data_IF_401949958894
#
_entry.id   IF_401949958894
#
_cell.length_a   1.000
_cell.length_b   1.000
_cell.length_c   1.000
_cell.angle_alpha   90.00
_cell.angle_beta   90.00
_cell.angle_gamma   90.00
#
_symmetry.space_group_name_H-M   'P 1'
#
loop_
_entity.id
_entity.type
_entity.pdbx_description
1 polymer ?
#
# COMPACT_ATOMS: atom_id res chain seq x y z
N UNK A 1 10.45 35.99 -9.51
CA UNK A 1 10.94 35.48 -7.93
C UNK A 1 9.81 34.22 -7.17
N UNK A 2 10.25 33.12 -7.65
CA UNK A 2 9.33 32.42 -6.76
C UNK A 2 10.02 32.09 -5.34
N UNK A 3 9.50 32.60 -4.24
CA UNK A 3 9.98 32.15 -3.09
C UNK A 3 9.98 31.07 -3.22
N UNK A 4 10.91 30.24 -2.63
CA UNK A 4 10.72 29.06 -2.18
C UNK A 4 10.42 28.78 -0.42
N UNK A 5 9.47 28.87 -0.57
CA UNK A 5 9.20 28.11 0.87
C UNK A 5 10.37 26.94 0.73
N UNK A 6 11.42 27.01 2.25
CA UNK A 6 11.86 25.83 2.73
C UNK A 6 10.86 24.72 3.86
N UNK A 7 10.28 24.52 2.93
CA UNK A 7 8.85 23.37 3.32
C UNK A 7 10.41 22.34 4.61
N UNK A 8 9.70 22.50 6.18
CA UNK A 8 10.40 21.88 7.32
C UNK A 8 11.10 20.31 7.18
N UNK A 9 11.51 20.34 5.89
CA UNK A 9 12.13 18.65 5.62
C UNK A 9 13.11 18.26 6.50
N UNK A 10 13.31 17.46 6.63
CA UNK A 10 14.49 16.84 7.25
C UNK A 10 15.16 16.15 5.82
N UNK A 11 16.09 16.17 6.34
CA UNK A 11 17.37 15.41 4.98
C UNK A 11 17.05 13.64 5.19
N UNK A 12 17.30 13.28 4.17
CA UNK A 12 17.31 11.61 4.54
C UNK A 12 18.40 10.79 5.62
N UNK A 13 19.33 11.34 5.87
CA UNK A 13 20.09 11.10 7.55
C UNK A 13 19.44 11.73 8.83
N UNK A 14 18.46 12.84 8.55
CA UNK A 14 17.79 13.21 9.96
C UNK A 14 16.45 12.15 10.16
N UNK A 15 15.76 11.91 8.74
CA UNK A 15 14.61 10.97 8.64
C UNK A 15 15.41 9.63 9.12
N UNK A 16 16.32 8.89 8.78
CA UNK A 16 16.99 7.72 9.43
C UNK A 16 17.57 8.09 10.46
N UNK A 17 17.90 8.47 11.03
CA UNK A 17 18.04 8.86 12.69
C UNK A 17 16.91 8.76 13.54
N UNK A 18 16.12 9.68 12.59
CA UNK A 18 14.48 9.70 13.64
C UNK A 18 14.16 8.02 13.39
N UNK A 19 13.68 7.31 12.39
CA UNK A 19 13.11 5.88 12.40
C UNK A 19 14.36 5.35 13.25
N UNK A 20 15.86 5.39 13.17
CA UNK A 20 16.38 4.31 14.12
C UNK A 20 16.06 4.90 15.56
N UNK A 21 16.15 6.33 15.88
CA UNK A 21 15.59 6.26 17.79
C UNK A 21 13.94 5.69 18.04
N UNK A 22 13.41 5.86 17.05
CA UNK A 22 11.66 5.68 16.93
C UNK A 22 12.03 4.05 17.43
N UNK A 23 12.77 3.56 16.74
CA UNK A 23 12.89 1.29 16.72
C UNK A 23 13.46 1.04 17.81
N UNK A 24 13.75 1.69 18.69
CA UNK A 24 15.06 1.51 19.70
C UNK A 24 14.99 -0.45 19.64
N UNK A 25 16.71 -0.59 19.06
CA UNK A 25 17.36 -1.97 19.34
C UNK A 25 17.10 -2.93 17.96
N UNK A 26 16.32 -2.32 17.00
CA UNK A 26 15.43 -3.01 16.15
C UNK A 26 16.49 -2.61 14.85
N UNK A 27 18.12 -2.76 14.69
CA UNK A 27 18.88 -2.27 14.16
C UNK A 27 19.39 -2.61 12.48
N UNK A 28 17.93 -3.96 11.91
CA UNK A 28 18.57 -5.18 11.36
C UNK A 28 17.66 -5.00 10.11
N UNK A 29 16.75 -4.23 9.73
CA UNK A 29 16.16 -3.76 9.08
C UNK A 29 16.17 -2.08 8.08
N UNK A 30 16.96 -1.30 8.96
CA UNK A 30 17.27 0.46 8.56
C UNK A 30 18.54 0.45 7.27
N UNK A 31 19.20 -1.10 7.17
CA UNK A 31 20.05 -0.62 5.91
C UNK A 31 19.35 -1.06 4.50
N UNK A 32 17.82 -1.79 4.90
CA UNK A 32 16.85 -1.32 3.54
C UNK A 32 16.01 -0.34 3.46
N UNK A 33 16.12 0.71 3.97
CA UNK A 33 15.72 2.32 3.49
C UNK A 33 16.65 2.84 2.79
N UNK A 34 16.10 2.95 1.40
CA UNK A 34 16.56 3.92 0.29
C UNK A 34 16.24 5.43 0.44
N UNK A 35 15.07 5.94 1.23
CA UNK A 35 15.20 7.11 0.97
C UNK A 35 13.71 7.14 1.91
N UNK A 36 13.58 8.32 2.63
CA UNK A 36 12.89 8.59 3.69
C UNK A 36 12.63 10.49 4.03
N UNK A 37 11.55 10.73 3.89
CA UNK A 37 11.11 12.31 4.27
C UNK A 37 9.66 12.01 4.98
N UNK A 38 10.37 13.17 6.49
CA UNK A 38 9.05 13.49 7.13
C UNK A 38 8.41 14.61 6.73
N UNK A 39 7.25 14.88 6.46
CA UNK A 39 6.94 16.25 5.68
C UNK A 39 5.74 16.61 6.53
N UNK A 40 5.79 17.72 6.63
CA UNK A 40 4.73 18.75 7.63
C UNK A 40 3.35 18.40 6.53
N UNK A 41 1.95 17.80 7.13
CA UNK A 41 1.10 17.64 6.21
C UNK A 41 0.32 18.88 5.69
N UNK A 42 -0.14 19.97 7.07
CA UNK A 42 -0.55 21.45 6.41
C UNK A 42 0.43 22.19 5.06
N UNK A 43 1.72 22.06 5.55
CA UNK A 43 2.59 22.89 4.76
C UNK A 43 2.70 21.94 3.00
N UNK A 44 2.42 20.97 3.37
CA UNK A 44 2.71 19.93 1.91
C UNK A 44 1.10 20.05 0.71
N UNK A 45 -0.33 20.29 1.59
CA UNK A 45 -1.20 20.86 1.31
C UNK A 45 -1.63 22.12 0.76
N UNK A 46 -0.83 22.69 1.26
CA UNK A 46 -0.59 24.97 1.33
C UNK A 46 0.46 24.66 -0.26
N UNK A 47 1.60 24.10 -0.01
CA UNK A 47 2.71 24.99 -0.72
C UNK A 47 2.61 23.72 -1.88
N UNK A 48 2.17 22.15 -2.19
CA UNK A 48 2.05 21.51 -3.11
C UNK A 48 0.54 21.22 -3.36
N UNK A 49 -0.18 21.66 -3.80
CA UNK A 49 -1.61 21.70 -3.67
C UNK A 49 -1.60 20.60 -5.17
N UNK A 50 -3.04 19.68 -5.22
CA UNK A 50 -3.25 18.80 -5.85
C UNK A 50 -3.48 19.65 -6.89
N UNK A 51 -3.37 19.05 -8.48
CA UNK A 51 -3.50 19.15 -9.98
C UNK A 51 -4.29 18.14 -10.17
N UNK A 52 -5.52 18.27 -9.85
CA UNK A 52 -6.99 17.78 -10.83
C UNK A 52 -7.17 18.40 -12.22
N UNK A 53 -6.83 16.86 -13.17
CA UNK A 53 -7.16 17.39 -14.75
C UNK A 53 -8.83 17.11 -15.13
N UNK A 54 -9.01 16.12 -14.22
CA UNK A 54 -10.84 15.53 -14.16
C UNK A 54 -11.52 16.88 -13.45
N UNK A 55 -12.79 17.04 -13.76
CA UNK A 55 -13.54 18.07 -13.38
C UNK A 55 -14.49 17.87 -11.63
N UNK A 56 -14.48 16.25 -12.22
CA UNK A 56 -15.45 16.29 -10.60
C UNK A 56 -14.34 15.72 -9.34
N UNK A 57 -12.93 15.02 -9.89
CA UNK A 57 -12.06 15.45 -8.67
C UNK A 57 -11.72 16.41 -8.26
N UNK A 58 -11.78 17.72 -9.00
CA UNK A 58 -11.63 19.03 -8.80
C UNK A 58 -12.77 19.82 -7.83
N UNK A 59 -14.02 18.72 -8.20
CA UNK A 59 -15.05 19.67 -7.58
C UNK A 59 -15.20 19.48 -6.34
N UNK A 60 -14.71 17.67 -5.88
CA UNK A 60 -15.04 17.45 -4.61
C UNK A 60 -14.48 17.75 -3.57
N UNK A 61 -12.74 17.81 -4.13
CA UNK A 61 -11.92 18.67 -3.24
C UNK A 61 -12.32 20.07 -3.12
N UNK A 62 -12.69 21.03 -4.21
CA UNK A 62 -12.84 22.19 -3.99
C UNK A 62 -14.39 22.52 -2.88
N UNK A 63 -15.05 21.49 -3.17
CA UNK A 63 -16.87 21.46 -2.09
C UNK A 63 -15.89 20.84 -0.87
N UNK A 64 -14.79 20.19 -0.35
CA UNK A 64 -14.33 19.73 1.08
C UNK A 64 -13.55 21.11 1.54
N UNK A 65 -12.73 21.67 0.47
CA UNK A 65 -12.16 23.23 0.97
C UNK A 65 -12.70 24.09 1.62
N UNK A 66 -13.87 24.42 0.40
CA UNK A 66 -14.61 25.47 0.67
C UNK A 66 -15.84 25.72 1.65
N UNK A 67 -16.80 23.84 1.48
CA UNK A 67 -17.83 24.22 2.19
C UNK A 67 -17.57 23.11 3.64
N UNK A 68 -16.87 22.59 3.38
CA UNK A 68 -16.25 21.47 4.53
C UNK A 68 -15.29 21.64 5.51
N UNK A 69 -14.53 23.25 4.81
CA UNK A 69 -13.81 23.61 5.51
C UNK A 69 -12.47 23.15 6.03
N UNK A 70 -12.33 21.48 5.34
CA UNK A 70 -10.85 20.98 5.32
C UNK A 70 -9.52 21.94 5.77
N UNK A 71 -8.94 21.11 6.33
CA UNK A 71 -7.87 22.02 6.83
C UNK A 71 -6.92 20.60 7.39
N UNK A 72 -5.47 20.16 6.74
CA UNK A 72 -5.02 18.92 6.87
C UNK A 72 -4.27 19.50 8.47
N UNK A 73 -4.22 18.38 9.56
CA UNK A 73 -3.35 18.66 10.62
C UNK A 73 -1.73 19.34 9.91
N UNK A 74 -0.92 19.73 11.12
CA UNK A 74 0.36 20.29 10.96
C UNK A 74 1.24 18.95 11.72
N UNK A 75 0.81 17.62 11.36
CA UNK A 75 1.75 16.54 11.95
C UNK A 75 2.30 16.03 10.45
N UNK A 76 3.15 15.28 11.26
CA UNK A 76 4.36 15.10 10.44
C UNK A 76 3.46 13.36 9.01
N UNK A 77 3.88 13.86 7.71
CA UNK A 77 3.53 12.62 7.15
C UNK A 77 4.96 11.93 6.92
N UNK A 78 5.42 10.87 6.95
CA UNK A 78 6.57 10.05 6.55
C UNK A 78 6.14 9.37 5.57
N UNK A 79 7.20 9.10 4.54
CA UNK A 79 6.97 8.73 3.55
C UNK A 79 8.69 7.95 3.35
N UNK A 80 8.77 6.52 2.79
CA UNK A 80 9.61 5.52 2.92
C UNK A 80 10.00 4.98 1.77
N UNK A 81 11.03 4.68 1.06
CA UNK A 81 11.06 3.84 0.11
C UNK A 81 12.08 2.87 0.41
N UNK A 82 11.94 1.31 -0.01
CA UNK A 82 12.87 1.03 0.97
C UNK A 82 13.62 -0.43 -0.72
N UNK A 83 14.53 -0.49 -0.66
CA UNK A 83 15.36 -1.84 -1.32
C UNK A 83 14.80 -2.98 -1.37
N UNK A 84 14.64 -3.67 -2.67
CA UNK A 84 13.85 -4.82 -2.65
C UNK A 84 14.66 -5.87 -1.90
N UNK A 85 14.22 -6.76 -0.65
CA UNK A 85 14.23 -7.62 0.15
C UNK A 85 14.44 -8.53 -0.57
N UNK A 86 15.83 -9.84 -0.52
CA UNK A 86 15.83 -10.92 -1.13
C UNK A 86 14.91 -11.94 -0.39
N UNK A 87 14.43 -12.81 -1.36
CA UNK A 87 13.67 -13.91 -0.57
C UNK A 87 14.45 -14.77 0.71
N UNK A 88 14.07 -15.43 1.62
CA UNK A 88 14.92 -16.12 2.67
C UNK A 88 15.44 -17.35 1.69
N UNK A 89 16.45 -18.14 2.20
CA UNK A 89 17.10 -19.56 1.84
C UNK A 89 15.54 -20.34 1.66
N UNK A 90 15.04 -20.80 2.70
CA UNK A 90 14.09 -21.51 3.11
C UNK A 90 12.75 -21.43 3.90
N UNK A 91 11.64 -21.40 3.78
CA UNK A 91 10.30 -21.67 4.06
C UNK A 91 9.72 -22.38 5.02
N UNK A 92 9.76 -22.62 6.26
CA UNK A 92 9.77 -23.87 7.48
C UNK A 92 8.38 -24.06 7.87
N UNK A 93 8.18 -25.31 7.77
CA UNK A 93 6.48 -25.84 8.30
C UNK A 93 6.48 -25.10 9.34
N UNK A 94 6.95 -24.76 10.51
CA UNK A 94 6.69 -23.42 11.64
C UNK A 94 6.47 -22.51 10.94
N UNK A 95 6.94 -21.77 10.23
CA UNK A 95 6.59 -20.15 9.53
C UNK A 95 4.87 -20.65 9.06
N UNK A 96 4.89 -21.93 8.42
CA UNK A 96 3.90 -22.38 7.86
C UNK A 96 2.15 -22.06 8.74
N UNK A 97 2.81 -22.95 9.68
CA UNK A 97 1.71 -23.09 10.68
C UNK A 97 1.80 -23.01 11.65
N UNK A 98 2.07 -21.61 12.01
CA UNK A 98 2.10 -20.42 12.84
C UNK A 98 0.73 -19.78 12.60
N UNK A 99 -0.34 -20.25 14.03
CA UNK A 99 -1.66 -19.88 13.99
C UNK A 99 -1.55 -18.36 14.76
N UNK A 100 -0.67 -17.90 15.14
CA UNK A 100 -0.81 -16.24 15.54
C UNK A 100 -0.41 -15.50 14.22
N UNK A 101 0.12 -16.00 13.03
CA UNK A 101 0.16 -15.15 11.93
C UNK A 101 -1.50 -15.83 11.13
N UNK A 102 -2.13 -15.00 11.00
CA UNK A 102 -3.91 -14.88 10.88
C UNK A 102 -4.10 -14.63 9.08
N UNK A 103 -5.19 -14.45 8.93
CA UNK A 103 -5.57 -13.95 7.92
C UNK A 103 -7.29 -14.01 7.98
N UNK A 104 -7.79 -13.10 7.29
CA UNK A 104 -9.26 -13.07 6.89
C UNK A 104 -9.71 -12.74 5.66
N UNK A 105 -10.82 -13.40 5.12
CA UNK A 105 -11.50 -12.83 3.80
C UNK A 105 -13.19 -11.34 4.20
N UNK A 106 -13.03 -10.45 4.49
CA UNK A 106 -14.22 -9.48 4.09
C UNK A 106 -14.70 -9.38 3.05
N UNK A 107 -16.04 -9.61 2.82
CA UNK A 107 -17.11 -8.77 1.48
C UNK A 107 -16.93 -8.06 1.38
N UNK A 108 -16.37 -6.51 1.32
CA UNK A 108 -16.03 -4.99 1.66
C UNK A 108 -15.40 -4.43 0.80
N UNK A 109 -15.46 -3.02 0.20
CA UNK A 109 -14.01 -2.46 0.15
C UNK A 109 -13.17 -2.25 1.27
N UNK A 110 -12.24 -1.22 1.07
CA UNK A 110 -11.42 -0.78 2.09
C UNK A 110 -12.47 -0.14 2.99
N UNK A 111 -12.76 -0.41 4.13
CA UNK A 111 -13.81 0.78 4.92
C UNK A 111 -12.43 1.19 6.24
N UNK A 112 -11.26 1.48 5.85
CA UNK A 112 -9.97 1.91 6.87
C UNK A 112 -10.51 2.48 8.63
N UNK A 113 -11.15 1.18 8.84
CA UNK A 113 -11.79 1.48 10.18
C UNK A 113 -10.22 0.81 11.41
N UNK A 114 -9.87 1.63 11.97
CA UNK A 114 -8.86 1.31 12.73
C UNK A 114 -9.16 -0.01 13.64
N UNK A 115 -8.32 -0.59 13.73
CA UNK A 115 -8.42 -1.92 14.30
C UNK A 115 -8.66 -1.68 16.19
N UNK A 116 -9.28 -2.35 17.11
CA UNK A 116 -9.82 -2.04 18.06
C UNK A 116 -8.74 -1.86 19.61
N UNK A 117 -7.70 -2.80 18.56
CA UNK A 117 -6.57 -3.07 19.58
C UNK A 117 -5.64 -1.85 19.53
N UNK A 118 -5.21 -1.43 21.20
CA UNK A 118 -4.43 -0.36 21.00
C UNK A 118 -3.01 -0.67 20.24
N UNK A 119 -2.35 -1.47 20.19
CA UNK A 119 -1.22 -2.05 19.51
C UNK A 119 -1.20 -2.72 18.65
N UNK A 120 -2.63 -2.20 17.82
CA UNK A 120 -1.89 -2.86 16.42
C UNK A 120 -1.42 -1.60 15.22
N UNK A 121 -0.67 -2.07 14.51
CA UNK A 121 -0.58 -0.65 13.48
C UNK A 121 -1.71 -1.17 12.13
N UNK A 122 -2.37 -1.08 11.37
CA UNK A 122 -3.18 -1.29 10.29
C UNK A 122 -2.26 -0.57 9.35
N UNK A 123 -1.72 -1.26 7.81
CA UNK A 123 -1.19 -0.93 7.01
C UNK A 123 -2.10 -1.25 5.73
N UNK A 124 -2.51 -0.24 4.43
CA UNK A 124 -3.50 -0.43 3.82
C UNK A 124 -2.85 -0.39 2.22
N UNK A 125 -3.01 -1.65 1.31
CA UNK A 125 -2.16 -1.47 0.15
C UNK A 125 -2.65 -0.89 -0.86
N UNK A 126 -1.93 0.05 -1.66
CA UNK A 126 -2.42 0.70 -2.45
C UNK A 126 -1.79 -0.17 -3.77
N UNK A 127 -2.64 -0.24 -4.77
CA UNK A 127 -2.53 -1.48 -5.98
C UNK A 127 -1.57 -0.30 -7.55
N UNK A 128 -0.46 0.04 -6.75
CA UNK A 128 0.01 1.00 -7.70
C UNK A 128 0.65 0.62 -9.04
N UNK A 129 0.57 1.43 -9.89
CA UNK A 129 1.35 1.44 -11.18
C UNK A 129 2.70 1.70 -10.76
N UNK A 130 3.61 1.53 -11.46
CA UNK A 130 5.20 1.72 -11.60
C UNK A 130 5.65 2.98 -10.86
N UNK A 131 5.18 3.86 -10.85
CA UNK A 131 5.21 5.70 -10.30
C UNK A 131 3.97 5.98 -9.94
N UNK A 132 3.91 6.24 -8.15
CA UNK A 132 2.93 6.14 -7.33
C UNK A 132 1.94 7.18 -8.09
N UNK A 133 1.04 7.14 -7.99
CA UNK A 133 -0.47 7.58 -7.74
C UNK A 133 -0.19 8.44 -9.20
N UNK A 134 0.58 8.19 -10.07
CA UNK A 134 0.84 8.74 -11.55
C UNK A 134 -0.64 8.96 -12.20
N UNK A 135 -1.53 8.51 -12.43
CA UNK A 135 -2.84 8.53 -13.04
C UNK A 135 -3.95 9.48 -11.79
N UNK A 136 -3.48 9.94 -10.51
CA UNK A 136 -4.60 10.41 -9.83
C UNK A 136 -5.50 11.73 -10.13
N UNK A 137 -5.13 12.76 -11.09
CA UNK A 137 -5.15 13.89 -12.06
C UNK A 137 -6.37 13.38 -13.03
N UNK A 138 -6.15 11.71 -13.26
CA UNK A 138 -7.19 11.86 -14.87
C UNK A 138 -8.18 11.54 -14.12
N UNK A 139 -9.63 10.90 -15.21
CA UNK A 139 -10.76 10.79 -15.09
C UNK A 139 -11.55 9.30 -14.80
N UNK A 140 -10.64 8.46 -14.68
CA UNK A 140 -10.48 6.50 -14.19
C UNK A 140 -10.42 6.99 -12.82
N UNK A 141 -11.16 5.58 -11.91
CA UNK A 141 -11.00 5.76 -10.40
C UNK A 141 -11.22 4.25 -10.01
N UNK A 142 -9.57 4.14 -10.22
CA UNK A 142 -9.14 2.68 -9.76
C UNK A 142 -9.13 2.60 -8.31
N UNK A 143 -8.56 1.71 -7.81
CA UNK A 143 -8.22 1.78 -6.46
C UNK A 143 -7.14 2.42 -5.70
N UNK A 144 -6.61 2.67 -6.76
CA UNK A 144 -5.30 3.73 -6.38
C UNK A 144 -5.39 5.08 -6.23
N UNK A 145 -6.57 5.79 -7.50
CA UNK A 145 -6.78 7.13 -7.39
C UNK A 145 -8.02 7.24 -6.28
N UNK A 146 -8.31 6.41 -6.29
CA UNK A 146 -9.78 6.31 -5.32
C UNK A 146 -9.19 6.48 -3.86
N UNK A 147 -8.06 6.00 -3.78
CA UNK A 147 -7.35 6.15 -2.18
C UNK A 147 -6.64 7.89 -1.88
N UNK A 148 -6.19 8.19 -3.15
CA UNK A 148 -5.64 9.42 -3.57
C UNK A 148 -7.01 10.33 -3.06
N UNK A 149 -8.36 10.39 -3.71
CA UNK A 149 -8.96 10.98 -3.71
C UNK A 149 -9.74 11.46 -2.54
N UNK A 150 -9.46 9.96 -1.99
CA UNK A 150 -10.11 10.24 -0.65
C UNK A 150 -8.92 10.93 0.80
N UNK A 151 -7.94 10.86 0.19
CA UNK A 151 -7.19 11.18 1.07
C UNK A 151 -5.91 12.31 0.44
N UNK A 152 -6.74 13.34 0.51
CA UNK A 152 -6.00 14.95 -0.51
C UNK A 152 -5.05 15.20 -0.77
N UNK A 153 -4.13 14.52 0.66
CA UNK A 153 -2.89 15.04 1.26
C UNK A 153 -1.75 13.96 0.14
N UNK A 154 -2.20 12.85 -0.21
CA UNK A 154 -1.28 12.18 -1.72
C UNK A 154 -1.20 12.83 -2.49
N UNK A 155 -2.06 13.58 -3.19
CA UNK A 155 -2.11 14.46 -4.46
C UNK A 155 -1.23 15.66 -4.13
N UNK A 156 -1.23 15.76 -3.32
CA UNK A 156 -0.24 16.61 -2.70
C UNK A 156 1.12 16.17 -2.52
N UNK A 157 1.34 14.92 -1.98
CA UNK A 157 2.56 14.73 -1.68
C UNK A 157 3.43 13.88 -3.15
N UNK A 158 2.13 13.89 -4.39
CA UNK A 158 2.85 13.67 -5.51
C UNK A 158 3.77 14.88 -6.34
N UNK A 159 2.79 15.50 -5.97
CA UNK A 159 3.36 16.76 -6.90
C UNK A 159 4.40 17.95 -5.80
N UNK A 160 4.91 17.71 -4.86
CA UNK A 160 5.71 18.03 -3.75
C UNK A 160 6.73 17.20 -4.54
N UNK A 161 6.88 15.50 -4.52
CA UNK A 161 7.88 14.77 -5.39
C UNK A 161 8.56 15.07 -6.22
N UNK A 162 7.48 15.07 -7.26
CA UNK A 162 7.75 16.11 -9.00
C UNK A 162 8.98 17.24 -8.66
N UNK A 163 8.44 18.07 -8.02
CA UNK A 163 8.64 19.25 -7.54
C UNK A 163 9.93 19.39 -7.32
N UNK A 164 10.50 18.07 -6.58
CA UNK A 164 11.41 17.58 -5.93
C UNK A 164 12.60 17.18 -6.75
N UNK A 165 12.29 16.63 -7.50
CA UNK A 165 13.26 15.49 -8.39
C UNK A 165 13.02 16.20 -9.60
N UNK A 166 13.28 17.45 -10.03
CA UNK A 166 13.45 18.86 -10.70
C UNK A 166 14.21 19.51 -9.67
N UNK A 167 14.69 19.69 -8.73
CA UNK A 167 15.87 20.23 -8.08
C UNK A 167 17.03 19.82 -7.84
N UNK A 168 17.83 20.59 -8.77
CA UNK A 168 19.27 19.91 -9.04
C UNK A 168 20.03 20.70 -7.57
N UNK A 169 20.06 20.04 -6.33
CA UNK A 169 20.68 20.56 -4.96
C UNK A 169 21.29 19.63 -4.24
N UNK A 170 21.94 18.60 -5.36
CA UNK A 170 23.06 17.87 -5.38
C UNK A 170 22.61 16.61 -3.71
N UNK A 171 21.49 16.62 -3.85
CA UNK A 171 21.35 15.40 -2.98
C UNK A 171 20.01 14.10 -3.89
N UNK A 172 20.84 12.94 -3.34
CA UNK A 172 19.71 12.45 -4.52
C UNK A 172 17.91 12.12 -4.36
N UNK A 173 17.27 12.58 -5.34
CA UNK A 173 16.09 13.29 -5.14
C UNK A 173 15.45 11.44 -5.04
N UNK A 174 14.05 11.83 -3.82
CA UNK A 174 13.45 10.87 -3.56
C UNK A 174 12.67 10.35 -5.12
N UNK A 175 12.59 9.24 -5.32
CA UNK A 175 11.94 8.27 -6.54
C UNK A 175 10.47 7.45 -6.39
N UNK A 176 9.91 8.25 -7.16
CA UNK A 176 8.59 8.00 -7.22
C UNK A 176 8.51 6.78 -7.67
N UNK A 177 9.15 5.93 -7.99
CA UNK A 177 8.95 4.78 -8.56
C UNK A 177 8.88 3.12 -7.62
N UNK A 178 7.80 2.54 -7.44
CA UNK A 178 7.66 1.66 -6.75
C UNK A 178 8.62 0.13 -7.45
N UNK A 179 8.89 0.25 -8.53
CA UNK A 179 9.34 -0.92 -9.56
C UNK A 179 10.81 -0.09 -10.18
N UNK A 180 11.89 -0.93 -10.02
CA UNK A 180 12.68 -0.19 -10.80
C UNK A 180 13.74 -1.41 -11.46
N UNK A 181 14.05 -1.88 -12.71
CA UNK A 181 14.25 -2.74 -13.18
C UNK A 181 14.23 -4.33 -12.99
N UNK A 182 12.91 -4.27 -12.96
CA UNK A 182 11.77 -5.68 -12.64
C UNK A 182 12.19 -5.74 -11.24
N UNK A 183 12.74 -4.96 -10.27
CA UNK A 183 12.82 -5.34 -8.81
C UNK A 183 11.63 -4.49 -8.21
N UNK A 184 11.44 -4.59 -7.14
CA UNK A 184 10.05 -4.22 -5.93
C UNK A 184 10.52 -2.90 -5.08
N UNK A 185 11.08 -1.86 -5.29
CA UNK A 185 11.03 -0.73 -4.35
C UNK A 185 9.94 -0.27 -3.73
N UNK A 186 9.09 -1.38 -2.66
CA UNK A 186 7.60 -0.51 -1.94
C UNK A 186 7.65 0.66 -1.55
N UNK A 187 6.90 1.62 -1.68
CA UNK A 187 6.97 2.72 -1.37
C UNK A 187 5.85 3.06 -0.40
N UNK A 188 6.21 3.43 1.25
CA UNK A 188 5.20 3.24 2.37
C UNK A 188 4.82 4.50 2.79
N UNK A 189 3.92 4.91 3.42
CA UNK A 189 3.68 6.10 3.41
C UNK A 189 2.48 6.35 5.00
N UNK A 190 2.80 6.79 5.97
CA UNK A 190 2.04 6.92 7.13
C UNK A 190 1.87 8.13 7.67
N UNK A 191 0.76 7.86 8.62
CA UNK A 191 0.12 9.07 9.12
C UNK A 191 -0.63 10.11 8.01
N UNK A 192 -1.63 9.57 7.08
CA UNK A 192 -2.11 10.50 6.26
C UNK A 192 -3.84 10.26 5.93
N UNK A 193 -3.93 11.83 6.03
CA UNK A 193 -5.14 11.90 6.42
C UNK A 193 -6.20 11.85 5.74
N UNK A 194 -7.54 10.60 5.55
CA UNK A 194 -8.82 10.32 5.30
C UNK A 194 -9.44 11.52 5.44
N UNK A 195 -10.20 12.48 4.37
CA UNK A 195 -11.11 13.07 4.47
C UNK A 195 -12.44 12.86 4.04
N UNK A 196 -12.44 12.12 3.01
CA UNK A 196 -13.18 11.78 1.91
C UNK A 196 -13.52 10.06 2.19
N UNK A 197 -15.18 9.94 2.70
CA UNK A 197 -15.39 8.41 2.30
C UNK A 197 -16.00 8.20 1.06
N UNK A 198 -16.15 7.91 -0.23
CA UNK A 198 -16.63 7.74 -1.42
C UNK A 198 -17.71 6.53 -2.03
N UNK A 199 -18.59 6.74 -2.05
CA UNK A 199 -19.52 5.54 -1.92
C UNK A 199 -19.33 4.81 -3.61
N UNK A 200 -19.05 4.04 -4.04
CA UNK A 200 -17.99 3.45 -5.25
C UNK A 200 -19.06 2.77 -6.15
N UNK A 201 -20.48 2.19 -5.03
CA UNK A 201 -21.05 1.49 -6.04
C UNK A 201 -21.74 1.40 -7.44
N UNK A 202 -21.55 2.55 -7.72
CA UNK A 202 -22.09 3.65 -9.21
C UNK A 202 -21.06 4.78 -9.55
N UNK A 203 -19.87 4.33 -8.89
CA UNK A 203 -18.75 5.35 -9.46
C UNK A 203 -17.08 4.51 -9.97
N UNK A 204 -17.43 3.03 -9.32
CA UNK A 204 -15.71 2.74 -9.91
C UNK A 204 -15.36 2.70 -11.24
N UNK A 205 -14.35 3.14 -11.60
CA UNK A 205 -13.55 2.78 -12.91
C UNK A 205 -14.41 4.26 -13.74
N UNK A 206 -14.41 3.72 -15.22
CA UNK A 206 -15.43 4.61 -15.99
C UNK A 206 -16.52 4.98 -15.73
N UNK A 207 -16.98 4.38 -15.17
CA UNK A 207 -18.62 4.87 -14.37
C UNK A 207 -18.33 6.60 -13.47
N UNK A 208 -16.92 6.50 -13.23
CA UNK A 208 -17.04 7.91 -12.60
C UNK A 208 -16.69 8.72 -13.94
N UNK A 209 -15.95 8.51 -14.75
CA UNK A 209 -15.31 9.02 -15.71
C UNK A 209 -16.95 9.83 -16.14
N UNK A 210 -17.63 9.13 -16.70
CA UNK A 210 -19.38 9.49 -17.40
C UNK A 210 -20.06 10.04 -16.38
N UNK A 211 -20.15 9.57 -15.08
CA UNK A 211 -21.58 10.71 -13.86
C UNK A 211 -21.14 12.18 -13.86
N UNK A 212 -22.38 12.31 -13.40
CA UNK A 212 -22.50 13.81 -13.68
C UNK A 212 -21.83 14.55 -12.46
N UNK A 213 -21.01 15.72 -12.16
CA UNK A 213 -20.96 16.34 -10.67
C UNK A 213 -21.64 16.22 -9.50
N UNK A 214 -23.06 16.50 -9.96
CA UNK A 214 -24.01 16.19 -9.09
C UNK A 214 -24.19 14.83 -8.33
N UNK A 215 -24.03 13.93 -9.11
CA UNK A 215 -23.97 12.34 -8.88
C UNK A 215 -22.84 12.25 -8.08
N UNK A 216 -21.60 12.42 -8.21
CA UNK A 216 -20.32 12.66 -7.24
C UNK A 216 -19.95 13.07 -6.04
N UNK A 217 -20.71 14.50 -5.88
CA UNK A 217 -20.88 15.09 -5.01
C UNK A 217 -21.96 14.90 -3.83
N UNK A 218 -23.20 13.51 -4.26
CA UNK A 218 -23.74 13.12 -3.26
C UNK A 218 -23.17 12.10 -2.66
N UNK A 219 -22.56 11.46 -3.33
CA UNK A 219 -22.03 10.24 -3.30
C UNK A 219 -20.89 9.95 -2.15
N UNK A 220 -20.18 11.58 -1.79
CA UNK A 220 -19.24 11.08 -0.68
C UNK A 220 -20.08 11.73 0.75
N UNK A 221 -19.39 11.16 1.56
CA UNK A 221 -19.25 11.25 3.28
C UNK A 221 -18.20 12.14 3.30
N UNK A 222 -18.15 13.47 3.61
CA UNK A 222 -16.78 13.94 4.13
C UNK A 222 -16.74 13.55 6.01
N UNK A 223 -15.41 13.53 6.23
CA UNK A 223 -15.06 12.57 7.38
C UNK A 223 -14.79 14.02 8.65
N UNK A 224 -15.23 14.14 9.68
CA UNK A 224 -15.03 15.05 10.56
C UNK A 224 -15.34 14.50 11.62
N UNK A 225 -13.93 14.07 12.81
CA UNK A 225 -12.50 14.51 12.12
C UNK A 225 -12.13 13.35 10.90
N UNK A 226 -11.00 13.53 10.36
CA UNK A 226 -10.38 12.63 9.22
C UNK A 226 -10.13 11.36 10.22
N UNK A 227 -10.15 10.69 9.18
CA UNK A 227 -9.39 9.17 9.70
C UNK A 227 -8.46 8.97 9.14
N UNK A 228 -7.26 8.70 10.32
CA UNK A 228 -5.59 8.57 9.66
C UNK A 228 -4.99 7.22 9.16
N UNK A 229 -4.82 6.75 8.36
CA UNK A 229 -4.42 5.45 7.11
C UNK A 229 -2.66 5.53 7.05
N UNK A 230 -2.27 4.52 6.61
CA UNK A 230 -1.21 3.77 6.46
C UNK A 230 -1.40 3.36 4.45
N UNK A 231 -0.54 3.55 4.32
CA UNK A 231 -0.18 3.31 2.79
C UNK A 231 0.54 2.34 2.68
N UNK A 232 0.99 1.38 1.93
CA UNK A 232 1.85 0.24 0.65
C UNK A 232 1.83 0.63 -0.17
N UNK A 233 2.74 1.00 -1.42
CA UNK A 233 2.41 1.36 -3.16
C UNK A 233 3.43 0.24 -3.22
N UNK A 234 2.58 -0.73 -3.91
CA UNK A 234 3.61 -1.70 -4.92
C UNK A 234 2.99 -1.58 -6.15
N UNK A 235 3.79 -2.60 -7.01
CA UNK A 235 2.87 -2.68 -8.47
C UNK A 235 2.47 -4.05 -8.47
N UNK A 236 1.78 -4.82 -8.88
CA UNK A 236 1.80 -6.24 -9.41
C UNK A 236 2.31 -6.35 -10.99
N UNK A 237 2.81 -7.75 -11.79
CA UNK A 237 2.91 -7.90 -12.75
C UNK A 237 1.99 -7.78 -13.92
N UNK A 238 2.15 -7.10 -14.94
CA UNK A 238 1.01 -6.45 -15.88
C UNK A 238 0.72 -7.35 -17.63
N UNK A 239 -0.58 -7.58 -17.59
CA UNK A 239 -0.71 -8.33 -19.34
C UNK A 239 0.05 -9.89 -18.89
N UNK A 240 0.28 -10.72 -18.55
CA UNK A 240 -0.10 -11.44 -18.66
C UNK A 240 -0.53 -12.57 -19.48
N UNK A 241 -0.17 -13.63 -19.75
CA UNK A 241 -1.03 -14.73 -20.17
C UNK A 241 -0.61 -16.11 -19.91
N UNK A 242 -0.93 -17.27 -20.34
CA UNK A 242 -0.94 -18.57 -20.08
C UNK A 242 -0.69 -18.79 -18.45
N UNK A 243 -0.13 -20.13 -18.15
CA UNK A 243 0.82 -20.58 -16.90
C UNK A 243 1.75 -19.03 -15.78
N UNK A 244 1.62 -18.81 -14.76
CA UNK A 244 2.47 -18.19 -14.24
C UNK A 244 3.72 -18.91 -14.20
N UNK A 245 4.80 -18.04 -14.80
CA UNK A 245 6.41 -18.80 -14.91
C UNK A 245 6.86 -18.37 -13.30
N UNK A 246 8.14 -18.72 -12.73
CA UNK A 246 9.19 -18.84 -11.75
C UNK A 246 8.97 -17.48 -11.42
N UNK A 247 9.69 -16.71 -12.44
CA UNK A 247 9.91 -15.19 -12.21
C UNK A 247 9.22 -14.30 -12.18
N UNK A 248 7.67 -14.42 -11.99
CA UNK A 248 6.55 -14.21 -11.82
C UNK A 248 5.81 -14.30 -10.48
N UNK A 249 6.45 -15.32 -10.32
CA UNK A 249 5.76 -15.56 -8.88
C UNK A 249 6.92 -15.41 -7.85
N UNK A 250 8.28 -15.42 -8.28
CA UNK A 250 9.25 -14.66 -7.54
C UNK A 250 9.32 -13.73 -7.41
N UNK A 251 8.72 -12.29 -8.16
CA UNK A 251 8.87 -10.55 -8.14
C UNK A 251 7.87 -10.70 -6.90
N UNK A 252 6.20 -11.19 -7.52
CA UNK A 252 5.24 -11.05 -6.38
C UNK A 252 5.39 -11.47 -5.68
N UNK A 253 6.15 -12.55 -5.18
CA UNK A 253 6.98 -13.36 -3.15
C UNK A 253 7.60 -11.91 -2.63
N UNK A 254 8.29 -11.45 -3.85
CA UNK A 254 9.65 -10.49 -3.11
C UNK A 254 8.96 -9.11 -3.06
N UNK A 255 8.03 -8.80 -4.19
CA UNK A 255 7.39 -8.01 -4.16
C UNK A 255 6.75 -7.29 -2.67
N UNK A 256 5.74 -8.27 -2.19
CA UNK A 256 5.08 -8.44 -0.95
C UNK A 256 5.87 -8.86 0.16
N UNK A 257 6.53 -9.40 0.17
CA UNK A 257 8.10 -9.77 1.11
C UNK A 257 7.99 -8.82 1.48
N UNK A 258 8.66 -7.71 0.95
CA UNK A 258 9.84 -6.04 1.02
C UNK A 258 9.01 -5.62 1.71
N UNK A 259 7.53 -5.07 1.13
CA UNK A 259 6.74 -3.88 1.58
C UNK A 259 6.04 -4.88 2.85
N UNK A 260 6.01 -5.63 3.03
CA UNK A 260 5.43 -6.13 4.61
C UNK A 260 6.25 -6.56 5.74
N UNK A 261 7.58 -6.43 5.21
CA UNK A 261 8.92 -6.24 5.97
C UNK A 261 8.91 -5.06 6.58
N UNK A 262 8.64 -4.03 5.62
CA UNK A 262 8.63 -2.49 5.53
C UNK A 262 7.92 -2.14 6.30
N UNK A 263 6.76 -2.74 6.37
CA UNK A 263 5.68 -2.19 7.83
C UNK A 263 5.67 -2.63 8.63
N UNK A 264 6.27 -4.30 8.98
CA UNK A 264 6.38 -4.33 10.42
C UNK A 264 8.00 -3.49 11.04
N UNK A 265 8.97 -3.24 9.75
CA UNK A 265 10.21 -2.20 10.71
C UNK A 265 9.42 -0.80 10.98
N UNK A 266 8.33 -0.17 9.92
CA UNK A 266 8.02 0.89 10.25
C UNK A 266 6.77 1.03 11.40
N UNK A 267 6.25 -0.01 12.14
CA UNK A 267 5.42 -0.32 12.89
C UNK A 267 5.25 0.96 14.51
N UNK A 268 6.74 0.82 14.82
CA UNK A 268 6.79 1.89 15.86
C UNK A 268 6.63 3.24 15.32
N UNK A 269 7.22 3.85 14.70
CA UNK A 269 7.75 5.20 13.86
C UNK A 269 6.18 5.30 13.57
N UNK A 270 5.64 4.98 12.46
CA UNK A 270 4.15 5.18 12.53
C UNK A 270 2.93 4.92 13.75
N UNK A 271 3.44 4.23 15.05
CA UNK A 271 2.39 4.25 16.10
C UNK A 271 2.58 5.71 16.63
N UNK A 272 3.91 6.39 16.69
CA UNK A 272 4.27 7.41 17.23
C UNK A 272 3.52 8.29 16.18
N UNK A 273 3.95 8.63 15.06
CA UNK A 273 2.91 9.25 14.35
C UNK A 273 1.52 9.77 14.24
N UNK A 274 0.69 8.50 14.54
CA UNK A 274 -0.43 8.49 14.11
C UNK A 274 -1.27 8.29 15.71
N UNK A 275 -0.28 8.01 16.81
CA UNK A 275 -0.55 8.11 18.60
C UNK A 275 -0.44 9.11 19.34
N UNK A 276 0.92 10.23 18.86
CA UNK A 276 1.60 11.10 19.14
C UNK A 276 2.13 10.57 20.93
N UNK A 277 2.56 9.32 20.85
CA UNK A 277 3.09 8.33 22.28
C UNK A 277 3.67 7.36 21.66
N UNK A 278 4.67 6.77 22.77
CA UNK A 278 5.12 5.58 22.47
C UNK A 278 4.09 4.24 22.58
N UNK A 279 4.58 3.26 21.94
CA UNK A 279 3.86 2.07 22.33
C UNK A 279 4.43 1.24 24.02
N UNK A 280 3.17 1.13 24.60
CA UNK A 280 3.41 0.35 25.75
C UNK A 280 3.58 -1.05 25.60
N UNK A 281 3.32 -1.56 25.11
CA UNK A 281 3.46 -2.73 24.17
C UNK A 281 3.91 -3.51 22.80
N UNK A 282 4.47 -4.86 22.68
CA UNK A 282 4.80 -4.69 21.09
C UNK A 282 3.71 -4.69 20.41
N UNK A 283 4.17 -3.72 19.44
CA UNK A 283 3.63 -3.90 18.11
C UNK A 283 3.23 -4.59 17.10
N UNK A 284 2.01 -5.06 17.48
CA UNK A 284 1.36 -6.26 15.87
C UNK A 284 0.96 -5.15 14.22
N UNK A 285 1.19 -5.89 13.49
CA UNK A 285 0.95 -5.13 12.25
C UNK A 285 0.08 -6.23 11.43
N UNK A 286 -0.85 -5.48 10.77
CA UNK A 286 -2.43 -5.91 10.19
C UNK A 286 -1.82 -5.23 8.69
N UNK A 287 -2.05 -6.30 7.63
CA UNK A 287 -2.20 -5.33 6.52
C UNK A 287 -3.79 -5.86 5.74
N UNK A 288 -4.60 -4.65 5.48
CA UNK A 288 -4.98 -5.00 3.95
C UNK A 288 -5.29 -4.65 3.27
N UNK A 289 -5.46 -5.44 2.48
CA UNK A 289 -5.25 -5.94 1.08
C UNK A 289 -6.76 -6.40 0.11
N UNK A 290 -6.51 -7.53 -1.00
CA UNK A 290 -7.65 -7.32 -1.90
C UNK A 290 -6.83 -7.91 -3.12
N UNK A 291 -7.48 -8.01 -3.96
CA UNK A 291 -7.30 -8.30 -5.87
C UNK A 291 -6.59 -7.72 -6.16
N UNK A 292 -5.29 -7.37 -5.74
CA UNK A 292 -4.02 -6.90 -6.10
C UNK A 292 -3.29 -7.59 -7.55
N UNK A 293 -3.28 -6.90 -7.98
CA UNK A 293 -3.05 -7.17 -9.99
C UNK A 293 -4.05 -8.08 -10.25
N UNK A 294 -5.27 -7.68 -10.14
CA UNK A 294 -6.19 -8.92 -10.35
C UNK A 294 -7.46 -8.63 -11.56
N UNK A 295 -7.80 -6.80 -11.42
CA UNK A 295 -8.30 -6.05 -11.94
C UNK A 295 -7.92 -5.82 -13.13
N UNK A 296 -7.69 -4.43 -13.78
CA UNK A 296 -6.55 -3.93 -14.97
C UNK A 296 -5.78 -4.52 -15.49
N UNK A 297 -4.94 -5.34 -14.40
CA UNK A 297 -3.98 -5.95 -14.97
C UNK A 297 -4.30 -7.51 -15.04
N UNK A 298 -5.14 -8.50 -15.04
CA UNK A 298 -5.74 -9.14 -15.08
C UNK A 298 -4.80 -10.37 -14.63
N UNK A 299 -4.40 -10.29 -13.35
CA UNK A 299 -4.05 -11.28 -12.70
C UNK A 299 -4.79 -12.40 -11.91
N UNK A 300 -4.41 -13.37 -11.64
CA UNK A 300 -4.98 -14.70 -11.01
C UNK A 300 -5.09 -14.58 -9.66
N UNK A 301 -6.75 -14.50 -9.09
CA UNK A 301 -7.05 -14.18 -7.86
C UNK A 301 -6.35 -15.20 -6.41
N UNK A 302 -6.32 -16.40 -7.18
CA UNK A 302 -6.13 -17.55 -6.10
C UNK A 302 -5.35 -17.65 -5.86
N UNK A 303 -3.83 -17.36 -6.53
CA UNK A 303 -2.28 -17.18 -6.73
C UNK A 303 -1.81 -16.13 -6.10
N UNK A 304 -2.14 -14.86 -6.30
CA UNK A 304 -2.63 -13.70 -5.67
C UNK A 304 -2.48 -13.94 -4.31
N UNK A 305 -3.90 -14.27 -3.56
CA UNK A 305 -4.00 -14.59 -2.10
C UNK A 305 -2.68 -15.68 -1.63
N UNK A 306 -2.67 -16.36 -2.51
CA UNK A 306 -1.10 -17.48 -1.63
C UNK A 306 -0.02 -16.82 -1.64
N UNK A 307 0.33 -16.17 -2.59
CA UNK A 307 1.60 -15.28 -2.87
C UNK A 307 1.41 -14.23 -1.46
N UNK A 308 0.24 -13.10 -1.34
CA UNK A 308 0.49 -12.83 -0.51
C UNK A 308 0.26 -12.95 1.07
N UNK A 309 -0.14 -14.29 1.27
CA UNK A 309 -0.07 -14.82 2.67
C UNK A 309 0.98 -15.88 3.43
N UNK A 310 1.99 -16.05 1.91
CA UNK A 310 2.90 -16.63 2.27
C UNK A 310 4.15 -15.59 2.55
N UNK A 311 4.39 -14.29 1.78
CA UNK A 311 4.75 -13.10 2.00
C UNK A 311 4.84 -13.00 3.51
N UNK A 312 3.49 -12.70 3.94
CA UNK A 312 2.88 -12.39 5.38
C UNK A 312 3.69 -13.32 6.33
N UNK A 313 3.58 -14.24 6.13
CA UNK A 313 3.96 -15.64 7.16
C UNK A 313 5.67 -15.07 7.30
N UNK A 314 6.19 -15.22 5.80
CA UNK A 314 7.37 -14.94 5.52
C UNK A 314 8.21 -13.50 6.68
N UNK A 315 7.26 -12.70 6.39
CA UNK A 315 7.43 -11.05 7.24
C UNK A 315 7.19 -11.16 8.70
N UNK A 316 6.28 -12.08 9.03
CA UNK A 316 5.82 -11.62 10.33
C UNK A 316 5.01 -11.27 10.59
N UNK A 317 4.30 -10.60 9.66
CA UNK A 317 3.04 -10.17 9.80
C UNK A 317 1.43 -10.87 10.50
N UNK A 318 1.10 -10.46 11.68
CA UNK A 318 0.04 -11.33 12.44
C UNK A 318 -0.83 -11.12 11.44
N UNK A 319 -1.83 -10.33 10.80
CA UNK A 319 -2.49 -10.20 10.68
C UNK A 319 -2.68 -9.75 9.03
N UNK A 320 -3.11 -10.80 8.04
CA UNK A 320 -4.07 -10.02 6.87
C UNK A 320 -5.67 -9.89 6.84
N UNK A 321 -6.04 -9.17 6.34
CA UNK A 321 -7.27 -8.75 6.35
C UNK A 321 -7.45 -8.33 4.29
N UNK A 322 -8.17 -9.58 3.90
CA UNK A 322 -8.20 -9.76 2.46
C UNK A 322 -9.64 -9.50 2.11
N UNK A 323 -9.81 -7.74 1.52
CA UNK A 323 -11.40 -7.31 1.20
C UNK A 323 -11.38 -7.73 -0.23
N UNK A 324 -12.53 -8.85 0.03
CA UNK A 324 -13.02 -9.74 -1.15
C UNK A 324 -14.09 -9.13 -2.12
N UNK A 325 -14.50 -7.99 -1.69
CA UNK A 325 -15.10 -6.45 -2.58
C UNK A 325 -16.83 -7.13 -2.54
N UNK A 326 -16.78 -8.60 -2.74
CA UNK A 326 -18.14 -9.18 -2.55
C UNK A 326 -17.82 -10.50 -2.00
N UNK A 327 -19.20 -11.14 -2.00
CA UNK A 327 -18.97 -12.98 -1.08
C UNK A 327 -18.85 -13.72 -2.16
N UNK A 328 -18.63 -12.96 -3.72
CA UNK A 328 -18.38 -14.20 -4.55
C UNK A 328 -17.01 -14.73 -4.98
N UNK A 329 -16.96 -14.74 -4.07
CA UNK A 329 -15.18 -15.38 -4.03
C UNK A 329 -14.55 -16.22 -3.39
N UNK A 330 -15.62 -17.37 -2.81
CA UNK A 330 -14.95 -18.64 -2.18
C UNK A 330 -14.65 -20.36 -3.19
N UNK A 331 -14.70 -19.80 -4.02
CA UNK A 331 -13.79 -20.36 -5.29
C UNK A 331 -12.59 -20.33 -5.30
N UNK A 332 -12.21 -18.99 -5.07
CA UNK A 332 -10.52 -18.36 -5.34
C UNK A 332 -10.17 -18.66 -4.16
N UNK A 333 -10.49 -18.52 -2.94
CA UNK A 333 -10.23 -18.72 -1.58
C UNK A 333 -9.83 -20.42 -1.21
N UNK A 334 -11.13 -20.89 -2.35
CA UNK A 334 -10.69 -22.74 -1.83
C UNK A 334 -9.33 -22.70 -2.24
N UNK A 335 -9.69 -22.55 -3.86
CA UNK A 335 -8.28 -22.79 -4.33
C UNK A 335 -7.09 -22.46 -3.82
N UNK A 336 -6.84 -21.47 -3.55
CA UNK A 336 -6.09 -20.67 -2.95
C UNK A 336 -5.25 -21.53 -1.32
N UNK A 337 -6.33 -22.11 -0.60
CA UNK A 337 -6.39 -22.33 0.73
C UNK A 337 -5.45 -24.22 0.62
N UNK A 338 -6.02 -24.68 -0.73
CA UNK A 338 -5.58 -26.12 -1.06
C UNK A 338 -4.79 -25.92 -1.92
N UNK A 339 -4.26 -24.85 -2.12
CA UNK A 339 -2.68 -24.90 -2.30
C UNK A 339 -1.74 -24.61 -1.16
N UNK A 340 -2.13 -23.89 -0.42
CA UNK A 340 -1.17 -23.64 1.10
C UNK A 340 -1.12 -24.89 1.53
N UNK A 341 -2.25 -25.45 2.12
CA UNK A 341 -2.59 -26.98 2.80
C UNK A 341 -1.45 -27.69 2.21
N UNK A 342 -1.29 -27.75 1.14
CA UNK A 342 -0.68 -29.00 -0.06
C UNK A 342 1.07 -28.24 0.05
N UNK A 343 1.37 -27.33 0.39
CA UNK A 343 2.92 -27.18 0.09
C UNK A 343 3.59 -27.95 0.75
N UNK A 344 3.67 -28.20 2.24
CA UNK A 344 4.40 -29.33 2.57
C UNK A 344 3.85 -30.61 3.10
N UNK A 345 5.01 -32.05 2.42
CA UNK A 345 4.51 -32.98 2.51
C UNK A 345 4.34 -33.78 3.82
N UNK A 346 4.00 -34.67 4.57
CA UNK A 346 3.94 -35.71 5.73
C UNK A 346 5.34 -35.21 6.73
N UNK A 347 6.43 -35.29 6.15
CA UNK A 347 7.24 -35.24 7.17
C UNK A 347 7.89 -34.01 7.29
N UNK A 348 6.94 -32.60 6.53
CA UNK A 348 6.99 -30.92 7.22
C UNK A 348 8.82 -30.83 7.13
N UNK A 349 9.33 -31.23 6.17
CA UNK A 349 10.82 -30.70 6.04
C UNK A 349 11.08 -28.91 4.95
N UNK A 350 11.88 -28.39 5.79
CA UNK A 350 11.74 -27.05 5.22
C UNK A 350 12.08 -26.82 3.50
N UNK A 351 11.19 -26.06 2.99
CA UNK A 351 11.53 -25.75 1.44
C UNK A 351 12.18 -24.89 0.92
N UNK A 352 13.33 -25.24 0.11
CA UNK A 352 13.70 -23.94 -0.54
C UNK A 352 12.99 -23.13 -1.21
N UNK A 353 13.88 -21.79 -1.30
CA UNK A 353 12.56 -20.99 -1.74
C UNK A 353 11.73 -21.25 -3.38
N UNK A 354 13.14 -22.27 -3.61
CA UNK A 354 13.19 -22.59 -5.41
C UNK A 354 12.51 -23.44 -5.51
N UNK A 355 11.96 -24.72 -4.70
CA UNK A 355 11.17 -25.77 -4.02
C UNK A 355 9.63 -25.23 -3.73
N UNK A 356 9.53 -24.34 -3.09
CA UNK A 356 8.58 -23.52 -2.86
C UNK A 356 7.50 -23.12 -3.90
N UNK A 357 8.59 -22.43 -5.12
CA UNK A 357 7.98 -21.55 -5.71
C UNK A 357 7.71 -23.02 -7.14
N UNK A 358 8.16 -23.60 -6.94
CA UNK A 358 8.21 -24.76 -8.14
C UNK A 358 6.72 -25.74 -8.11
N UNK A 359 6.78 -25.79 -6.54
CA UNK A 359 5.17 -26.31 -6.24
C UNK A 359 4.23 -25.43 -6.45
N UNK A 360 4.44 -24.46 -6.75
CA UNK A 360 3.47 -23.49 -6.77
C UNK A 360 3.02 -23.17 -8.14
N UNK A 361 3.82 -23.22 -9.18
CA UNK A 361 3.99 -23.31 -10.59
C UNK A 361 3.52 -24.42 -11.22
N UNK A 362 3.43 -25.48 -10.46
CA UNK A 362 2.89 -27.06 -10.98
C UNK A 362 1.45 -27.16 -10.16
N UNK A 363 0.77 -26.28 -9.60
CA UNK A 363 -0.28 -25.77 -9.51
C UNK A 363 -1.11 -25.09 -10.99
N UNK A 364 -0.53 -24.87 -11.77
CA UNK A 364 -0.65 -24.85 -13.09
C UNK A 364 -1.73 -23.45 -13.13
N UNK A 365 -1.74 -22.33 -12.05
CA UNK A 365 -2.53 -21.20 -11.97
C UNK A 365 -2.28 -20.48 -13.34
N UNK A 366 -3.17 -19.96 -14.32
CA UNK A 366 -3.87 -19.61 -15.37
C UNK A 366 -3.81 -17.85 -14.88
N UNK A 367 -3.15 -16.78 -16.18
CA UNK A 367 -3.45 -15.77 -16.03
C UNK A 367 -4.61 -15.31 -16.13
N UNK A 368 -5.26 -14.39 -15.21
CA UNK A 368 -6.57 -14.28 -16.00
C UNK A 368 -7.70 -13.00 -16.99
N UNK A 369 -8.46 -12.82 -16.84
CA UNK A 369 -8.68 -11.59 -18.20
C UNK A 369 -8.46 -10.15 -17.22
N UNK A 370 -8.27 -9.00 -18.26
CA UNK A 370 -8.14 -7.68 -17.79
C UNK A 370 -9.40 -7.44 -18.00
N UNK A 371 -9.94 -6.61 -17.02
CA UNK A 371 -11.62 -5.74 -17.06
C UNK A 371 -10.81 -4.63 -17.74
N UNK A 372 -10.27 -4.02 -18.02
CA UNK A 372 -10.18 -2.51 -18.71
C UNK A 372 -10.43 -1.37 -17.88
N UNK A 373 -10.84 -1.70 -16.43
CA UNK A 373 -11.28 -0.32 -15.86
C UNK A 373 -10.73 0.55 -15.83
#
# INVERSE_FOLDING_TARGET
>A
MAVYYKLGIKSFSESKDRIIRNNQNNNQYIDTIENANFINGYDLFTYSPARYQDQNKKALLDDVIQNKKYTPSKQDILIARFYPKPLPNYYTYEQHSDMSKTYAFIPNTFDYIPSDEVNVIDWHMNFANYDIFSYYHGSLLAQDELQVLECPQLACLREYLLQQSNQNNGDKPFSTRVMENNLPYPILISNTERAIDLNTANLYGNSFSSSSKSTVLKSYKYLNPSQIINIIAIEAPKYGQGSYTIQQIEYILQACLTAYSAAKTLANTTYILNKQKSAKMPLKTYIHTGWFGCGAYGGNRAIMIVLQILAAKMAGIEKIIFHTVTDNCQQEIQNAETCLKNLFDNDHKPLSINELITKIVNEHFQWGFSNGT
#
